data_IF_332973541634
#
_entry.id   IF_332973541634
#
_cell.length_a   1.000
_cell.length_b   1.000
_cell.length_c   1.000
_cell.angle_alpha   90.00
_cell.angle_beta   90.00
_cell.angle_gamma   90.00
#
_symmetry.space_group_name_H-M   'P 1'
#
loop_
_entity.id
_entity.type
_entity.pdbx_description
1 polymer ?
#
# COMPACT_ATOMS: atom_id res chain seq x y z
N UNK A 1 3.35 -16.23 -1.34
CA UNK A 1 2.89 -15.19 -0.66
C UNK A 1 3.34 -13.69 -1.92
N UNK A 2 2.22 -13.04 -1.56
CA UNK A 2 2.41 -11.77 -2.65
C UNK A 2 3.32 -10.91 -2.28
N UNK A 3 4.19 -10.24 -3.40
CA UNK A 3 5.30 -9.57 -3.12
C UNK A 3 4.92 -8.04 -2.72
N UNK A 4 3.55 -7.74 -3.67
CA UNK A 4 3.14 -6.28 -4.06
C UNK A 4 1.58 -6.52 -3.65
N UNK A 5 0.97 -5.61 -3.18
CA UNK A 5 -0.03 -5.00 -2.74
C UNK A 5 -0.55 -3.34 -3.37
N UNK A 6 -1.73 -3.84 -4.05
CA UNK A 6 -2.42 -2.85 -4.30
C UNK A 6 -3.11 -2.01 -3.48
N UNK A 7 -3.35 -0.58 -3.27
CA UNK A 7 -4.27 -0.01 -2.00
C UNK A 7 -5.31 0.62 -2.55
N UNK A 8 -6.31 0.27 -2.37
CA UNK A 8 -7.92 1.49 -2.82
C UNK A 8 -8.50 2.00 -0.97
N UNK A 9 -8.72 3.05 -1.50
CA UNK A 9 -9.53 3.44 -0.61
C UNK A 9 -10.58 4.42 -1.15
N UNK A 10 -11.17 4.30 -0.45
CA UNK A 10 -12.56 4.19 -1.05
C UNK A 10 -13.18 3.50 -2.43
N UNK A 11 -13.33 4.56 -3.58
CA UNK A 11 -12.78 3.63 -5.14
C UNK A 11 -11.41 3.79 -5.77
N UNK A 12 -10.88 4.79 -5.40
CA UNK A 12 -9.38 5.34 -5.42
C UNK A 12 -8.43 4.56 -5.42
N UNK A 13 -7.51 4.15 -6.59
CA UNK A 13 -5.97 3.39 -5.90
C UNK A 13 -5.18 4.54 -5.90
N UNK A 14 -4.54 4.53 -4.22
CA UNK A 14 -3.64 5.39 -4.10
C UNK A 14 -2.34 5.07 -3.88
N UNK A 15 -2.16 3.52 -3.95
CA UNK A 15 -0.81 3.18 -4.18
C UNK A 15 -0.80 2.16 -4.27
N UNK A 16 0.66 1.17 -4.17
CA UNK A 16 1.19 -0.05 -4.35
C UNK A 16 1.67 -0.22 -2.49
N UNK A 17 2.03 -1.27 -2.10
CA UNK A 17 3.33 -1.98 -1.25
C UNK A 17 3.59 -2.77 -1.82
N UNK A 18 5.47 -2.71 -1.67
CA UNK A 18 5.97 -3.67 -2.13
C UNK A 18 6.86 -4.26 -1.16
N UNK A 19 7.21 -5.36 -0.92
CA UNK A 19 8.05 -6.20 -0.45
C UNK A 19 9.62 -5.84 -0.76
N UNK A 20 10.23 -5.37 -0.30
CA UNK A 20 11.76 -4.79 -0.50
C UNK A 20 12.65 -5.52 0.43
N UNK A 21 13.97 -6.10 0.26
CA UNK A 21 14.83 -7.21 1.18
C UNK A 21 14.43 -6.83 2.40
N UNK A 22 14.31 -5.90 3.47
CA UNK A 22 14.04 -5.22 4.35
C UNK A 22 13.04 -4.87 5.34
N UNK A 23 12.15 -4.88 4.32
CA UNK A 23 10.46 -4.92 4.73
C UNK A 23 9.82 -4.65 3.66
N UNK A 24 8.53 -3.70 3.36
CA UNK A 24 7.34 -2.82 3.06
C UNK A 24 7.62 -1.80 2.94
N UNK A 25 7.63 -1.01 1.12
CA UNK A 25 7.67 0.25 1.29
C UNK A 25 6.29 0.72 0.38
N UNK A 26 5.75 1.19 0.69
CA UNK A 26 4.84 2.20 -0.25
C UNK A 26 5.10 3.09 -0.97
N UNK A 27 4.19 3.07 -1.94
CA UNK A 27 4.45 3.78 -3.43
C UNK A 27 2.97 4.26 -3.83
N UNK A 28 3.35 5.98 -3.27
CA UNK A 28 1.93 6.54 -3.26
C UNK A 28 1.52 7.02 -5.02
N UNK A 29 0.65 6.93 -5.19
CA UNK A 29 0.08 7.38 -7.00
C UNK A 29 -0.01 9.20 -6.94
N UNK A 30 -0.37 9.48 -5.18
CA UNK A 30 -1.09 11.04 -4.81
C UNK A 30 0.12 11.33 -4.30
N UNK A 31 -0.14 12.86 -4.54
CA UNK A 31 1.41 13.67 -3.88
C UNK A 31 1.22 14.01 -2.28
N UNK A 32 -0.12 13.85 -1.51
CA UNK A 32 -0.56 13.78 -0.13
C UNK A 32 0.13 12.63 0.20
N UNK A 33 0.40 11.45 -0.39
CA UNK A 33 0.66 10.57 0.21
C UNK A 33 2.10 10.05 0.54
N UNK A 34 2.77 11.25 -0.31
CA UNK A 34 4.42 10.69 -0.78
C UNK A 34 5.16 10.81 0.28
N UNK A 35 4.78 11.67 1.51
CA UNK A 35 5.23 11.48 3.07
C UNK A 35 5.38 10.06 3.40
N UNK A 36 5.07 8.75 2.95
CA UNK A 36 4.81 7.53 3.61
C UNK A 36 5.76 6.67 2.81
N UNK A 37 6.39 7.14 1.39
CA UNK A 37 7.36 6.45 0.52
C UNK A 37 8.85 6.56 1.06
N UNK A 38 8.93 7.26 2.39
CA UNK A 38 10.32 7.57 2.83
C UNK A 38 10.35 6.29 4.11
N UNK A 39 9.59 5.75 4.26
CA UNK A 39 9.17 4.83 5.45
C UNK A 39 9.22 3.20 4.76
N UNK A 40 10.43 2.68 5.65
CA UNK A 40 9.94 1.21 5.61
C UNK A 40 9.48 0.38 7.05
N UNK A 41 8.51 -0.39 6.44
CA UNK A 41 7.55 -0.92 7.43
C UNK A 41 7.82 -2.42 7.80
N UNK A 42 7.49 -3.03 9.08
CA UNK A 42 7.91 -4.89 9.00
C UNK A 42 7.26 -5.46 8.48
N UNK A 43 6.08 -4.95 8.08
CA UNK A 43 4.63 -5.56 7.37
C UNK A 43 4.13 -5.14 6.73
N UNK A 44 3.09 -5.80 5.61
CA UNK A 44 2.27 -4.43 4.60
C UNK A 44 1.36 -4.87 5.26
N UNK A 45 0.57 -5.22 6.28
CA UNK A 45 -0.60 -4.02 7.09
C UNK A 45 -0.20 -2.77 7.77
N UNK A 46 1.15 -2.93 8.59
CA UNK A 46 1.86 -1.42 8.90
C UNK A 46 1.76 -0.69 7.90
N UNK A 47 2.14 -0.81 7.06
CA UNK A 47 1.98 0.44 5.93
C UNK A 47 0.74 0.51 5.09
N UNK A 48 -0.31 -0.46 5.12
CA UNK A 48 -1.25 -0.19 4.87
C UNK A 48 -1.98 0.53 5.78
N UNK A 49 -2.12 0.27 6.94
CA UNK A 49 -2.78 1.47 8.35
C UNK A 49 -2.24 2.89 7.83
N UNK A 50 -1.11 3.09 7.88
CA UNK A 50 -0.29 4.07 7.74
C UNK A 50 -1.05 5.25 6.51
N UNK A 51 -1.39 4.29 5.75
CA UNK A 51 -1.83 5.28 4.60
C UNK A 51 -3.17 5.44 4.71
N UNK A 52 -4.36 4.64 5.26
CA UNK A 52 -5.57 4.95 5.68
C UNK A 52 -5.48 6.17 6.48
N UNK A 53 -4.55 6.26 7.99
CA UNK A 53 -4.50 7.07 8.73
C UNK A 53 -3.64 8.52 8.31
N UNK A 54 -3.64 8.63 7.69
CA UNK A 54 -2.73 10.08 6.67
C UNK A 54 -3.53 10.27 5.78
N UNK A 55 -4.40 9.72 5.10
CA UNK A 55 -5.44 9.89 4.21
C UNK A 55 -6.74 10.30 4.64
N UNK A 56 -7.24 9.96 5.70
CA UNK A 56 -8.40 10.38 6.52
C UNK A 56 -8.39 10.57 7.88
N UNK A 57 -8.46 11.85 8.00
CA UNK A 57 -8.28 12.32 10.16
C UNK A 57 -9.45 12.29 10.52
N UNK A 58 -10.42 12.15 10.10
CA UNK A 58 -12.04 12.42 10.60
C UNK A 58 -13.28 11.28 10.19
N UNK A 59 -12.87 10.37 9.61
CA UNK A 59 -13.72 9.09 9.41
C UNK A 59 -13.23 8.17 8.70
N UNK A 60 -13.63 6.52 9.62
CA UNK A 60 -13.11 5.31 9.17
C UNK A 60 -12.96 5.35 7.40
N UNK A 61 -12.33 5.61 6.47
CA UNK A 61 -13.20 5.40 5.20
C UNK A 61 -12.98 3.77 4.64
N UNK A 62 -13.34 3.24 3.52
CA UNK A 62 -13.53 1.91 3.34
C UNK A 62 -12.01 1.71 2.52
N UNK A 63 -11.37 0.82 3.48
CA UNK A 63 -10.14 0.43 2.40
C UNK A 63 -9.44 -0.81 2.28
N UNK A 64 -9.03 -1.16 1.21
CA UNK A 64 -9.04 -2.57 0.61
C UNK A 64 -7.15 -3.01 0.39
N UNK A 65 -6.83 -3.64 0.77
CA UNK A 65 -5.23 -3.89 0.25
C UNK A 65 -5.54 -6.10 -0.18
N UNK A 66 -5.15 -5.46 -1.66
CA UNK A 66 -5.65 -6.18 -2.57
C UNK A 66 -4.17 -6.72 -3.42
N UNK A 67 -4.15 -8.66 -2.71
CA UNK A 67 -2.85 -8.92 -3.05
C UNK A 67 -2.59 -9.28 -4.24
N UNK A 68 -1.10 -8.55 -5.30
CA UNK A 68 -0.79 -8.71 -6.60
C UNK A 68 0.06 -10.64 -6.86
N UNK A 69 -0.97 -11.21 -6.98
CA UNK A 69 -0.41 -12.90 -7.27
C UNK A 69 0.39 -12.21 -8.67
N UNK A 70 1.71 -12.46 -8.77
CA UNK A 70 2.58 -12.55 -9.84
C UNK A 70 1.88 -13.00 -10.79
N UNK A 71 1.46 -13.00 -12.23
CA UNK A 71 1.24 -13.69 -13.38
C UNK A 71 2.81 -14.85 -12.81
N UNK A 72 2.45 -15.74 -13.35
CA UNK A 72 2.86 -16.84 -14.25
C UNK A 72 3.66 -16.37 -15.37
N UNK A 73 5.14 -16.48 -15.01
CA UNK A 73 5.53 -16.22 -16.73
C UNK A 73 4.70 -17.12 -17.65
N UNK A 74 4.05 -16.94 -18.79
CA UNK A 74 3.50 -17.69 -19.94
C UNK A 74 5.24 -18.23 -20.33
N UNK A 75 5.29 -19.49 -20.17
CA UNK A 75 6.59 -20.57 -20.93
C UNK A 75 6.14 -20.36 -22.39
#
# INVERSE_FOLDING_TARGET
MSHAYLIEIEQDTVGLIIREAEGYRFYATRRSLKGLQRNLFDTASAAHHAVVDLHSPSAAPSSSMIPLHGAAPAE
#
